data_IF_295481472799
#
_entry.id   IF_295481472799
#
_cell.length_a   1.000
_cell.length_b   1.000
_cell.length_c   1.000
_cell.angle_alpha   90.00
_cell.angle_beta   90.00
_cell.angle_gamma   90.00
#
_symmetry.space_group_name_H-M   'P 1'
#
loop_
_entity.id
_entity.type
_entity.pdbx_description
1 polymer ?
#
# COMPACT_ATOMS: atom_id res chain seq x y z
N UNK A 1 9.82 -16.82 -11.57
CA UNK A 1 10.21 -16.67 -9.97
C UNK A 1 10.23 -15.30 -9.73
N UNK A 2 9.18 -14.88 -8.43
CA UNK A 2 9.05 -13.58 -8.33
C UNK A 2 10.20 -13.47 -7.49
N UNK A 3 11.10 -12.40 -7.31
CA UNK A 3 11.82 -11.56 -6.83
C UNK A 3 10.97 -11.28 -5.73
N UNK A 4 12.27 -10.89 -4.38
CA UNK A 4 11.63 -10.74 -2.83
C UNK A 4 12.61 -9.41 -2.61
N UNK A 5 12.40 -8.15 -2.50
CA UNK A 5 13.29 -7.29 -1.69
C UNK A 5 12.60 -6.58 -0.40
N UNK A 6 13.24 -6.68 0.77
CA UNK A 6 13.45 -6.10 2.10
C UNK A 6 13.85 -4.65 2.57
N UNK A 7 13.47 -3.33 2.25
CA UNK A 7 14.38 -2.24 2.52
C UNK A 7 13.86 -1.45 3.63
N UNK A 8 13.50 -2.10 4.50
CA UNK A 8 13.49 -1.68 6.16
C UNK A 8 12.79 -0.44 6.05
N UNK A 9 12.65 0.30 7.05
CA UNK A 9 12.24 1.86 6.98
C UNK A 9 13.15 2.79 6.10
N UNK A 10 12.67 2.97 5.05
CA UNK A 10 12.86 3.81 3.97
C UNK A 10 12.01 5.74 3.66
N UNK A 11 13.12 6.66 3.22
CA UNK A 11 12.20 7.70 2.74
C UNK A 11 11.70 7.60 1.63
N UNK A 12 10.46 8.32 1.17
CA UNK A 12 9.22 7.56 0.67
C UNK A 12 10.10 8.21 -0.68
N UNK A 13 10.84 8.97 -1.04
CA UNK A 13 11.20 10.05 -2.43
C UNK A 13 12.70 8.72 -2.56
N UNK A 14 13.19 8.30 -2.07
CA UNK A 14 14.09 7.26 -2.31
C UNK A 14 13.77 6.27 -2.80
N UNK A 15 12.56 5.50 -2.15
CA UNK A 15 11.66 4.12 -2.54
C UNK A 15 11.05 4.62 -3.79
N UNK A 16 10.54 5.34 -4.22
CA UNK A 16 9.61 5.87 -5.25
C UNK A 16 10.81 5.94 -6.75
N UNK A 17 12.30 6.45 -6.05
CA UNK A 17 13.39 6.65 -7.47
C UNK A 17 13.50 4.71 -7.74
N UNK A 18 13.78 4.21 -6.94
CA UNK A 18 13.92 2.84 -6.54
C UNK A 18 13.01 1.99 -7.43
N UNK A 19 11.74 2.08 -7.41
CA UNK A 19 10.65 1.54 -7.84
C UNK A 19 10.56 1.45 -9.63
N UNK A 20 10.71 3.38 -9.56
CA UNK A 20 11.23 3.08 -11.30
C UNK A 20 12.15 2.45 -11.88
N UNK A 21 13.91 2.12 -11.08
CA UNK A 21 14.96 1.68 -11.66
C UNK A 21 14.78 0.00 -11.56
N UNK A 22 13.77 -0.49 -11.00
CA UNK A 22 13.36 -1.97 -10.98
C UNK A 22 12.54 -1.94 -12.13
N UNK A 23 11.68 -1.13 -12.30
CA UNK A 23 10.63 -0.91 -13.36
C UNK A 23 11.24 -0.42 -14.86
N UNK A 24 11.97 -0.15 -15.02
CA UNK A 24 13.05 0.02 -15.97
C UNK A 24 13.64 -1.52 -16.64
N UNK A 25 14.17 -2.01 -14.99
CA UNK A 25 15.05 -3.25 -15.30
C UNK A 25 14.32 -4.50 -15.56
N UNK A 26 13.16 -4.52 -15.69
CA UNK A 26 12.03 -5.54 -15.47
C UNK A 26 11.94 -5.29 -17.38
N UNK A 27 11.53 -3.77 -17.42
CA UNK A 27 11.17 -3.78 -18.85
C UNK A 27 11.92 -4.21 -19.52
N UNK A 28 13.53 -4.24 -19.37
CA UNK A 28 14.51 -4.53 -20.36
C UNK A 28 14.95 -5.90 -20.51
N UNK A 29 14.01 -7.12 -19.49
CA UNK A 29 14.14 -8.13 -19.08
C UNK A 29 15.66 -8.38 -18.22
N UNK A 30 16.17 -7.38 -17.21
CA UNK A 30 17.04 -7.89 -16.71
C UNK A 30 17.19 -7.80 -15.57
N UNK A 31 15.57 -7.94 -14.71
CA UNK A 31 15.42 -8.32 -13.71
C UNK A 31 13.64 -8.86 -13.73
N UNK A 32 13.68 -9.86 -13.07
CA UNK A 32 12.23 -10.16 -12.83
C UNK A 32 11.17 -9.77 -11.71
N UNK A 33 9.91 -9.67 -12.04
CA UNK A 33 9.28 -8.92 -11.36
C UNK A 33 9.21 -9.28 -9.69
N UNK A 34 8.68 -8.33 -9.14
CA UNK A 34 9.93 -7.77 -7.74
C UNK A 34 8.77 -7.62 -7.32
N UNK A 35 8.80 -8.12 -5.54
CA UNK A 35 7.56 -7.54 -4.42
C UNK A 35 8.90 -7.32 -3.53
N UNK A 36 8.42 -5.89 -3.12
CA UNK A 36 9.56 -5.06 -2.27
C UNK A 36 8.04 -4.77 -1.36
N UNK A 37 8.93 -5.06 -0.03
CA UNK A 37 7.97 -4.91 1.30
C UNK A 37 9.38 -3.79 2.25
N UNK A 38 8.68 -2.36 2.73
CA UNK A 38 9.12 -1.39 3.72
C UNK A 38 8.25 -1.41 4.50
N UNK A 39 8.66 -0.10 4.73
CA UNK A 39 7.90 1.36 5.93
C UNK A 39 8.24 2.37 5.35
N UNK A 40 7.98 3.48 5.96
CA UNK A 40 7.96 4.82 5.73
C UNK A 40 8.07 5.51 6.98
N UNK A 41 8.67 6.43 7.05
CA UNK A 41 8.69 7.66 8.33
C UNK A 41 7.23 8.38 7.94
N UNK A 42 6.35 9.11 8.55
CA UNK A 42 5.14 9.67 8.18
C UNK A 42 5.05 10.76 7.35
N UNK A 43 4.64 9.79 6.01
CA UNK A 43 4.68 11.09 4.38
C UNK A 43 2.83 10.58 4.43
N UNK A 44 2.72 11.82 3.44
CA UNK A 44 1.18 11.96 2.66
C UNK A 44 1.68 11.83 1.32
N UNK A 45 0.91 11.25 0.66
CA UNK A 45 1.03 11.19 -0.86
C UNK A 45 -0.54 11.64 -1.21
N UNK A 46 -0.58 12.48 -2.62
CA UNK A 46 -1.51 12.78 -3.25
C UNK A 46 -1.95 12.15 -4.55
N UNK A 47 -2.64 10.77 -4.63
CA UNK A 47 -2.80 10.16 -6.07
C UNK A 47 -3.13 10.77 -7.31
N UNK A 48 -3.33 10.69 -8.58
CA UNK A 48 -4.14 11.28 -9.51
C UNK A 48 -5.37 11.75 -9.33
N UNK A 49 -6.02 11.12 -8.77
CA UNK A 49 -7.42 11.62 -8.19
C UNK A 49 -7.38 12.54 -7.21
N UNK A 50 -6.70 12.83 -6.52
CA UNK A 50 -6.49 13.47 -5.16
C UNK A 50 -6.20 14.80 -5.24
N UNK A 51 -6.90 15.70 -4.31
CA UNK A 51 -6.34 17.27 -4.39
C UNK A 51 -5.89 17.12 -2.82
N UNK A 52 -5.43 18.67 -2.86
CA UNK A 52 -5.00 19.18 -1.75
C UNK A 52 -5.75 19.47 -0.71
N UNK A 53 -7.47 19.53 -1.12
CA UNK A 53 -8.05 19.77 -0.38
C UNK A 53 -8.32 18.54 0.60
N UNK A 54 -8.07 17.88 0.32
CA UNK A 54 -8.44 16.46 0.98
C UNK A 54 -7.12 16.00 2.14
N UNK A 55 -6.18 17.23 2.56
CA UNK A 55 -5.77 17.43 3.97
C UNK A 55 -6.57 18.62 4.39
N UNK A 56 -6.75 17.68 5.88
CA UNK A 56 -7.55 19.02 6.77
C UNK A 56 -6.52 19.38 7.89
N UNK A 57 -5.59 19.40 7.29
CA UNK A 57 -4.57 19.82 8.43
C UNK A 57 -3.45 21.35 7.30
N UNK A 58 -3.03 22.12 8.54
CA UNK A 58 -2.18 23.28 7.64
C UNK A 58 -0.98 22.66 7.30
N UNK A 59 -0.26 23.02 6.00
CA UNK A 59 1.11 22.94 5.39
C UNK A 59 1.87 22.94 6.62
N UNK A 60 1.76 24.26 7.21
CA UNK A 60 2.85 24.61 8.15
C UNK A 60 3.02 23.66 9.62
N UNK A 61 1.87 22.94 9.88
CA UNK A 61 1.38 22.10 10.74
C UNK A 61 2.08 20.29 10.87
N UNK A 62 2.22 20.04 9.18
CA UNK A 62 2.70 18.90 8.72
C UNK A 62 4.46 19.49 8.76
N UNK A 63 4.77 20.44 8.10
CA UNK A 63 6.31 20.61 7.63
C UNK A 63 7.18 20.12 9.59
N UNK A 64 5.99 20.88 10.21
CA UNK A 64 6.43 21.19 12.30
C UNK A 64 6.40 19.70 12.65
N UNK A 65 5.75 18.99 12.25
CA UNK A 65 5.98 17.54 12.21
C UNK A 65 6.41 16.67 11.83
N UNK A 66 7.35 17.13 10.77
CA UNK A 66 8.16 16.42 9.70
C UNK A 66 7.53 15.68 8.83
N UNK A 67 6.10 15.41 8.43
CA UNK A 67 5.48 15.01 7.52
C UNK A 67 5.47 15.51 6.14
N UNK A 68 6.13 15.21 5.31
CA UNK A 68 6.35 15.71 3.68
C UNK A 68 5.53 14.91 2.77
N UNK A 69 4.93 15.85 2.28
CA UNK A 69 3.60 15.68 1.39
C UNK A 69 3.98 15.26 -0.43
N UNK A 70 3.58 14.51 -0.77
CA UNK A 70 3.98 14.36 -2.47
C UNK A 70 2.92 14.07 -3.47
N UNK A 71 3.25 14.86 -4.57
CA UNK A 71 1.82 14.74 -5.50
C UNK A 71 2.37 13.29 -6.41
N UNK A 72 2.22 12.45 -6.46
CA UNK A 72 2.55 11.18 -7.15
C UNK A 72 1.50 10.90 -8.24
N UNK A 73 1.97 9.64 -9.41
CA UNK A 73 1.30 9.36 -10.57
C UNK A 73 0.77 7.78 -10.10
N UNK A 74 0.10 7.54 -8.86
CA UNK A 74 -0.02 6.46 -8.38
C UNK A 74 -2.27 6.76 -8.54
N UNK A 75 -2.42 5.26 -8.99
CA UNK A 75 -4.12 5.71 -8.73
C UNK A 75 -4.82 6.01 -7.05
N UNK A 76 -6.14 6.49 -7.62
CA UNK A 76 -6.45 6.83 -5.82
C UNK A 76 -6.23 8.20 -5.47
N UNK A 77 -7.11 8.72 -4.53
CA UNK A 77 -6.68 9.90 -3.84
C UNK A 77 -5.95 10.01 -2.66
N UNK A 78 -6.10 10.97 -1.77
CA UNK A 78 -4.87 11.03 -0.76
C UNK A 78 -4.57 9.16 0.12
N UNK A 79 -3.39 9.28 0.67
CA UNK A 79 -3.38 8.49 1.71
C UNK A 79 -2.12 8.71 2.47
N UNK A 80 -1.75 8.13 3.44
CA UNK A 80 -0.94 8.54 4.53
C UNK A 80 0.01 6.81 5.01
N UNK A 81 1.25 7.13 4.90
CA UNK A 81 2.22 6.53 5.06
C UNK A 81 3.24 6.60 6.60
N UNK A 82 3.41 5.64 7.43
CA UNK A 82 3.38 6.07 8.90
C UNK A 82 4.26 4.73 9.28
N UNK A 83 5.22 4.43 10.30
CA UNK A 83 6.10 3.32 10.80
C UNK A 83 4.54 2.33 11.30
N UNK A 84 5.24 1.41 11.15
CA UNK A 84 3.96 0.19 11.32
C UNK A 84 3.00 -0.83 10.67
N UNK A 85 2.82 0.70 9.42
CA UNK A 85 2.58 -0.06 8.05
C UNK A 85 3.02 -0.69 7.72
N UNK A 86 3.05 -1.80 7.03
CA UNK A 86 3.77 -2.66 5.72
C UNK A 86 3.26 -1.69 4.70
N UNK A 87 4.74 -1.27 3.82
CA UNK A 87 3.91 -0.70 2.34
C UNK A 87 4.32 -1.57 1.55
N UNK A 88 4.05 -2.47 0.25
CA UNK A 88 4.11 -3.41 -0.70
C UNK A 88 4.31 -2.57 -1.92
N UNK A 89 5.33 -2.79 -2.58
CA UNK A 89 5.47 -2.58 -4.31
C UNK A 89 5.59 -3.23 -4.62
N UNK A 90 4.14 -4.07 -5.68
CA UNK A 90 4.44 -5.21 -6.38
C UNK A 90 5.02 -5.12 -8.03
N UNK A 91 6.07 -4.56 -8.24
CA UNK A 91 6.82 -3.58 -9.49
C UNK A 91 7.10 -5.17 -10.66
N UNK A 92 5.36 -5.14 -11.16
CA UNK A 92 5.86 -6.65 -12.09
C UNK A 92 5.32 -6.32 -13.66
N UNK A 93 5.86 -7.45 -14.64
CA UNK A 93 5.61 -7.19 -15.78
C UNK A 93 4.09 -7.90 -16.47
N UNK A 94 3.08 -7.44 -15.93
CA UNK A 94 1.58 -7.87 -16.24
C UNK A 94 1.53 -8.66 -17.65
N UNK A 95 2.20 -8.30 -18.17
CA UNK A 95 2.53 -9.86 -19.72
C UNK A 95 2.87 -11.13 -19.75
N UNK A 96 3.90 -11.13 -18.40
CA UNK A 96 3.77 -12.37 -18.00
C UNK A 96 2.76 -13.33 -17.17
N UNK A 97 1.83 -12.42 -16.79
CA UNK A 97 0.40 -13.06 -16.48
C UNK A 97 -0.63 -12.71 -16.83
N UNK A 98 -0.92 -11.45 -16.68
CA UNK A 98 -2.31 -11.50 -17.41
C UNK A 98 -2.56 -9.35 -18.22
N UNK A 99 -2.09 -8.97 -19.12
CA UNK A 99 -2.11 -7.36 -19.21
C UNK A 99 -3.50 -7.05 -18.81
N UNK A 100 -3.67 -7.00 -17.61
CA UNK A 100 -4.83 -6.24 -17.13
C UNK A 100 -4.67 -6.02 -15.59
N UNK A 101 -4.53 -4.82 -15.47
CA UNK A 101 -4.91 -3.76 -14.46
C UNK A 101 -5.45 -3.54 -12.87
N UNK A 102 -7.04 -4.05 -13.27
CA UNK A 102 -8.02 -4.47 -13.04
C UNK A 102 -8.13 -5.87 -11.88
N UNK A 103 -7.43 -6.57 -13.21
CA UNK A 103 -7.69 -8.67 -12.16
C UNK A 103 -5.87 -8.10 -11.45
N UNK A 104 -5.04 -7.59 -11.52
CA UNK A 104 -3.78 -7.12 -10.96
C UNK A 104 -4.39 -6.96 -9.57
N UNK A 105 -5.40 -5.71 -9.71
CA UNK A 105 -5.85 -5.03 -8.46
C UNK A 105 -6.42 -6.27 -7.82
N UNK A 106 -7.72 -6.94 -8.50
CA UNK A 106 -8.02 -7.93 -7.44
C UNK A 106 -7.48 -9.12 -6.99
N UNK A 107 -6.34 -9.35 -7.31
CA UNK A 107 -5.35 -10.11 -6.81
C UNK A 107 -4.45 -9.82 -5.94
N UNK A 108 -4.17 -8.56 -5.70
CA UNK A 108 -3.07 -7.88 -4.52
C UNK A 108 -4.53 -7.86 -3.49
N UNK A 109 -5.63 -7.67 -3.91
CA UNK A 109 -6.52 -7.79 -2.68
C UNK A 109 -6.59 -9.04 -2.09
N UNK A 110 -6.69 -10.11 -3.43
CA UNK A 110 -6.99 -11.34 -2.54
C UNK A 110 -6.09 -11.97 -1.55
N UNK A 111 -4.59 -11.55 -1.86
CA UNK A 111 -3.41 -11.92 -0.80
C UNK A 111 -3.76 -11.33 0.18
N UNK A 112 -4.22 -10.02 0.35
CA UNK A 112 -4.66 -9.44 1.68
C UNK A 112 -5.43 -9.97 2.37
N UNK A 113 -6.38 -10.14 1.65
CA UNK A 113 -7.64 -10.87 2.53
C UNK A 113 -7.22 -12.17 2.60
N UNK A 114 -5.98 -12.99 2.26
CA UNK A 114 -5.76 -14.47 2.85
C UNK A 114 -4.75 -13.84 3.80
N UNK A 115 -4.09 -13.06 3.97
CA UNK A 115 -3.15 -12.67 4.70
C UNK A 115 -3.83 -12.26 6.17
N UNK A 116 -4.66 -11.60 6.24
CA UNK A 116 -5.59 -10.83 6.70
C UNK A 116 -6.38 -12.38 7.21
N UNK A 117 -6.89 -13.05 6.89
CA UNK A 117 -7.77 -14.34 7.61
C UNK A 117 -6.85 -15.30 8.36
N UNK A 118 -5.19 -15.41 7.26
CA UNK A 118 -4.62 -16.01 8.61
C UNK A 118 -3.93 -15.65 9.77
N UNK A 119 -4.18 -14.20 10.63
CA UNK A 119 -3.82 -14.27 11.68
C UNK A 119 -5.85 -13.68 12.82
N UNK A 120 -6.20 -14.01 11.47
CA UNK A 120 -7.88 -14.77 12.59
C UNK A 120 -9.03 -13.10 12.40
N UNK A 121 -8.38 -12.24 11.37
CA UNK A 121 -8.79 -11.07 10.91
C UNK A 121 -9.53 -11.27 9.85
N UNK A 122 -11.29 -11.13 9.52
CA UNK A 122 -11.92 -11.35 8.37
C UNK A 122 -12.18 -10.44 7.87
N UNK A 123 -11.21 -10.32 6.67
CA UNK A 123 -11.61 -8.61 5.73
C UNK A 123 -12.54 -9.43 4.59
N UNK A 124 -12.55 -8.05 3.35
CA UNK A 124 -13.35 -8.68 2.48
C UNK A 124 -13.32 -7.42 0.96
N UNK A 125 -13.87 -7.25 0.10
CA UNK A 125 -13.92 -6.44 -0.39
C UNK A 125 -15.13 -5.37 -0.34
N UNK A 126 -15.16 -4.16 -0.76
CA UNK A 126 -16.58 -3.78 -0.68
C UNK A 126 -16.38 -2.94 -2.44
N UNK A 127 -18.09 -3.23 -2.30
CA UNK A 127 -18.38 -2.96 -4.18
C UNK A 127 -17.95 -1.28 -4.58
N UNK A 128 -17.57 -1.10 -5.49
CA UNK A 128 -17.26 0.31 -6.12
C UNK A 128 -15.86 0.90 -5.06
N UNK A 129 -15.59 -0.07 -4.22
CA UNK A 129 -14.38 0.53 -3.15
C UNK A 129 -13.05 -0.28 -3.86
N UNK A 130 -12.10 0.47 -3.67
CA UNK A 130 -10.61 0.15 -3.63
C UNK A 130 -10.14 -0.30 -2.28
N UNK A 131 -9.12 -1.37 -2.12
CA UNK A 131 -8.51 -1.78 -0.79
C UNK A 131 -9.47 -3.00 0.07
N UNK A 132 -8.94 -3.38 0.88
CA UNK A 132 -9.23 -4.47 1.63
C UNK A 132 -10.11 -3.89 3.19
N UNK A 133 -10.84 -4.24 3.72
CA UNK A 133 -11.78 -3.63 4.82
C UNK A 133 -12.21 -4.92 5.64
N UNK A 134 -12.15 -4.50 6.77
CA UNK A 134 -12.70 -5.28 8.12
C UNK A 134 -14.11 -4.97 8.28
N UNK A 135 -15.44 -5.85 8.06
CA UNK A 135 -16.47 -5.84 8.30
C UNK A 135 -17.27 -4.90 7.37
N UNK A 136 -16.50 -4.73 6.01
CA UNK A 136 -17.11 -4.26 5.25
C UNK A 136 -17.29 -2.31 5.84
N UNK A 137 -16.86 -1.59 6.73
CA UNK A 137 -16.68 -0.77 7.42
C UNK A 137 -15.44 0.13 7.41
N UNK A 138 -14.20 -1.00 8.19
CA UNK A 138 -12.96 -0.09 8.55
C UNK A 138 -12.06 -0.61 7.26
N UNK A 139 -11.07 0.16 6.62
CA UNK A 139 -10.18 -0.31 6.45
C UNK A 139 -8.82 -0.70 6.65
N UNK A 140 -8.42 -1.66 6.02
CA UNK A 140 -7.23 -2.10 6.73
C UNK A 140 -5.85 -2.02 5.98
N UNK A 141 -6.48 -2.00 4.39
CA UNK A 141 -5.49 -2.13 3.63
C UNK A 141 -5.81 -0.91 2.27
N UNK A 142 -4.91 0.30 2.11
CA UNK A 142 -5.31 0.94 0.51
C UNK A 142 -4.66 0.31 -0.45
N UNK A 143 -5.02 0.48 -1.57
CA UNK A 143 -4.36 0.21 -2.99
C UNK A 143 -4.52 1.04 -3.74
N UNK A 144 -3.21 1.42 -4.52
CA UNK A 144 -2.82 2.18 -5.22
C UNK A 144 -1.71 2.30 -6.36
N UNK A 145 -2.20 1.41 -8.06
CA UNK A 145 -1.22 1.23 -8.58
C UNK A 145 -1.07 2.26 -9.35
N UNK A 146 -0.01 2.13 -10.03
CA UNK A 146 0.28 2.52 -11.47
C UNK A 146 0.87 1.71 -12.73
N UNK A 147 0.41 1.61 -13.25
CA UNK A 147 0.49 0.69 -14.66
C UNK A 147 1.53 1.45 -16.26
N UNK A 148 2.48 1.44 -16.39
CA UNK A 148 2.62 1.83 -17.50
C UNK A 148 3.26 0.66 -18.40
N UNK A 149 3.23 0.39 -19.63
CA UNK A 149 3.37 -0.40 -21.01
C UNK A 149 3.37 -2.05 -20.05
N UNK A 150 2.13 -2.06 -19.12
CA UNK A 150 2.42 -3.35 -18.42
C UNK A 150 2.94 -3.53 -17.24
N UNK A 151 4.02 -2.38 -16.71
CA UNK A 151 4.88 -2.61 -15.75
C UNK A 151 4.34 -1.64 -14.88
N UNK A 152 4.20 -2.41 -13.73
CA UNK A 152 3.67 -1.59 -12.29
C UNK A 152 4.46 -0.89 -11.54
N UNK A 153 4.15 0.08 -10.88
CA UNK A 153 4.38 0.60 -9.60
C UNK A 153 3.66 0.78 -8.81
N UNK A 154 3.93 1.49 -7.52
CA UNK A 154 3.26 1.84 -6.36
C UNK A 154 2.78 0.72 -5.72
N UNK A 155 1.78 0.52 -5.34
CA UNK A 155 0.99 -0.78 -4.45
C UNK A 155 0.07 -0.87 -3.50
N UNK A 156 0.51 -1.11 -2.52
CA UNK A 156 -0.86 -1.51 -1.48
C UNK A 156 0.10 -0.52 0.23
N UNK A 157 -0.71 -0.43 0.92
CA UNK A 157 -0.30 0.14 2.30
C UNK A 157 -1.06 -0.44 3.47
N UNK A 158 -0.70 -1.27 4.04
CA UNK A 158 -1.32 -2.25 5.35
C UNK A 158 -1.26 -2.34 6.60
N UNK A 159 -1.92 -1.29 6.77
CA UNK A 159 -1.93 -1.33 8.54
C UNK A 159 -1.69 -1.87 9.70
N UNK A 160 -0.76 -2.10 10.16
CA UNK A 160 -0.44 -3.34 11.00
C UNK A 160 -0.70 -2.51 12.52
N UNK A 161 0.85 -2.15 12.63
CA UNK A 161 0.83 -1.58 14.25
C UNK A 161 0.80 -0.17 14.16
N UNK A 162 0.80 0.69 12.88
CA UNK A 162 0.93 2.01 12.96
C UNK A 162 0.33 2.77 13.63
N UNK A 163 0.47 4.13 13.68
CA UNK A 163 -0.67 5.35 14.30
C UNK A 163 -2.01 5.15 13.70
N UNK A 164 -2.47 5.23 14.33
CA UNK A 164 -4.15 5.49 12.77
C UNK A 164 -4.68 6.65 13.14
N UNK A 165 -4.02 7.35 14.27
CA UNK A 165 -4.48 8.95 14.64
C UNK A 165 -4.13 9.86 13.40
N UNK A 166 -3.18 9.98 12.95
CA UNK A 166 -2.46 10.56 11.80
C UNK A 166 -3.27 10.79 10.81
N UNK A 167 -4.26 9.32 10.42
CA UNK A 167 -5.24 9.37 9.26
C UNK A 167 -6.53 10.59 9.72
N UNK A 168 -6.52 10.93 10.91
CA UNK A 168 -7.24 12.35 10.98
C UNK A 168 -6.66 13.96 9.82
N UNK A 169 -5.53 13.74 9.62
CA UNK A 169 -5.00 14.60 8.60
C UNK A 169 -5.15 14.83 7.56
N UNK A 170 -6.08 13.35 6.66
CA UNK A 170 -6.55 13.47 5.71
C UNK A 170 -8.04 12.90 5.68
N UNK A 171 -8.85 12.93 4.73
CA UNK A 171 -9.53 12.58 4.21
C UNK A 171 -9.52 11.55 3.23
N UNK A 172 -9.16 10.21 3.76
CA UNK A 172 -8.92 9.35 2.85
C UNK A 172 -9.79 8.82 1.48
N UNK A 173 -9.26 9.33 0.17
CA UNK A 173 -10.45 8.79 -0.37
C UNK A 173 -11.62 9.45 -0.97
N UNK A 174 -11.58 10.71 0.02
CA UNK A 174 -13.05 11.24 0.05
C UNK A 174 -14.10 10.64 0.59
N UNK A 175 -14.49 9.69 1.07
CA UNK A 175 -15.14 8.32 1.66
C UNK A 175 -15.32 9.28 2.85
N UNK A 176 -16.58 10.15 3.26
CA UNK A 176 -17.04 10.55 4.24
C UNK A 176 -17.50 9.35 5.12
N UNK A 177 -16.67 9.28 6.27
CA UNK A 177 -18.06 8.05 7.38
C UNK A 177 -17.55 6.72 7.10
N UNK A 178 -15.79 6.46 6.56
CA UNK A 178 -15.56 5.03 6.48
C UNK A 178 -14.01 5.70 7.60
N UNK A 179 -13.97 4.32 8.51
CA UNK A 179 -13.11 4.48 9.24
C UNK A 179 -11.85 3.84 8.98
N UNK A 180 -10.46 3.89 9.62
CA UNK A 180 -9.20 2.93 9.06
C UNK A 180 -9.18 2.10 10.63
N UNK A 181 -8.64 0.75 10.11
CA UNK A 181 -7.88 0.02 11.15
C UNK A 181 -6.75 -0.42 10.96
N UNK A 182 -6.32 -1.65 11.49
CA UNK A 182 -4.55 -2.32 11.92
C UNK A 182 -5.09 -3.19 12.48
N UNK A 183 -4.46 -4.34 12.07
CA UNK A 183 -3.92 -5.80 12.67
C UNK A 183 -4.16 -5.76 14.23
N UNK A 184 -3.37 -4.34 15.01
CA UNK A 184 -2.99 -4.18 16.27
C UNK A 184 -4.42 -3.88 17.07
N UNK A 185 -5.36 -2.84 15.87
CA UNK A 185 -6.73 -2.35 16.35
C UNK A 185 -7.26 -3.54 16.70
N UNK A 186 -7.46 -4.57 15.64
CA UNK A 186 -8.74 -5.84 15.39
C UNK A 186 -8.10 -6.85 16.26
N UNK A 187 -7.20 -6.81 16.43
CA UNK A 187 -6.54 -7.98 17.42
C UNK A 187 -6.94 -7.61 19.27
N UNK A 188 -6.44 -6.35 19.19
CA UNK A 188 -6.68 -5.69 20.79
C UNK A 188 -4.97 -5.88 21.19
N UNK A 189 -4.10 -6.35 19.81
CA UNK A 189 -2.59 -6.33 20.41
C UNK A 189 -1.64 -6.30 19.71
N UNK A 190 -0.25 -5.55 19.80
CA UNK A 190 0.52 -5.24 18.92
C UNK A 190 1.22 -6.93 18.28
N UNK A 191 1.42 -6.71 17.06
CA UNK A 191 1.49 -8.00 16.32
C UNK A 191 3.13 -7.89 15.86
N UNK A 192 4.35 -8.49 15.97
CA UNK A 192 5.44 -8.90 15.39
C UNK A 192 5.82 -8.46 14.16
N UNK A 193 5.65 -7.61 13.22
CA UNK A 193 5.63 -7.14 11.98
C UNK A 193 6.42 -7.79 10.96
N UNK A 194 7.16 -8.69 11.07
CA UNK A 194 8.07 -9.24 10.62
C UNK A 194 7.21 -10.55 10.10
N UNK A 195 6.70 -11.07 11.22
CA UNK A 195 5.39 -12.26 10.93
C UNK A 195 4.54 -12.59 10.02
N UNK A 196 3.85 -10.73 10.04
CA UNK A 196 3.38 -10.31 8.95
C UNK A 196 3.62 -10.25 7.40
N UNK A 197 5.25 -9.87 7.59
CA UNK A 197 6.17 -9.59 6.25
C UNK A 197 6.33 -10.78 5.59
N UNK A 198 6.63 -11.97 6.52
CA UNK A 198 6.94 -13.12 5.92
C UNK A 198 5.89 -14.16 5.67
N UNK A 199 4.33 -14.09 6.35
CA UNK A 199 3.42 -14.58 5.50
C UNK A 199 2.67 -13.88 4.08
N UNK A 200 2.95 -12.59 4.22
CA UNK A 200 2.64 -11.95 2.99
C UNK A 200 3.58 -12.00 1.52
N UNK A 201 4.99 -12.55 2.04
CA UNK A 201 6.07 -13.32 1.05
C UNK A 201 5.63 -14.46 0.75
N UNK A 202 4.85 -15.24 1.46
CA UNK A 202 4.60 -16.89 0.97
C UNK A 202 3.43 -16.36 0.31
N UNK A 203 2.23 -16.00 0.67
CA UNK A 203 1.20 -15.57 -0.15
C UNK A 203 0.97 -15.72 -1.66
N UNK A 204 1.95 -14.10 -1.93
CA UNK A 204 2.58 -13.39 -2.77
C UNK A 204 2.97 -14.54 -3.63
N UNK A 205 4.13 -15.49 -3.48
CA UNK A 205 5.04 -16.53 -3.78
C UNK A 205 4.26 -17.75 -4.22
N UNK A 206 2.85 -18.08 -3.69
CA UNK A 206 2.25 -19.08 -3.84
C UNK A 206 0.87 -18.26 -4.82
N UNK A 207 0.90 -17.17 -5.18
CA UNK A 207 -0.12 -16.45 -6.43
C UNK A 207 0.95 -16.50 -7.38
N UNK A 208 1.94 -15.72 -7.50
CA UNK A 208 2.70 -15.12 -8.54
C UNK A 208 4.03 -16.19 -8.59
#
# INVERSE_FOLDING_TARGET
>A
MLNIEDWGLIDYAEAWERQKQIAEKIKNHEQASTLVLCQHPSVITIGRNGTNDNITVDRKFLELMGIKVFEVDRGGDVTLHNPGQIVGYPIFDLNDYKPDLHWFLREIEQCIIDLTASFGIPCERVEGLTGVWASGKRKICAIGLHCSRWITTHGFALNVNNALNEFDYIVPCGLVGKEVTSFAKELGTVIEIDSVERKCIEIFKEKF
#
